data_IF_960752046555
#
_entry.id   IF_960752046555
#
_cell.length_a   1.000
_cell.length_b   1.000
_cell.length_c   1.000
_cell.angle_alpha   90.00
_cell.angle_beta   90.00
_cell.angle_gamma   90.00
#
_symmetry.space_group_name_H-M   'P 1'
#
loop_
_entity.id
_entity.type
_entity.pdbx_description
1 polymer ?
#
# COMPACT_ATOMS: atom_id res chain seq x y z
N UNK A 1 -9.53 9.83 -3.65
CA UNK A 1 -8.94 9.24 -4.41
C UNK A 1 -9.73 8.03 -4.83
N UNK A 2 -10.02 7.76 -5.68
CA UNK A 2 -10.94 6.34 -6.18
C UNK A 2 -9.98 5.41 -7.04
N UNK A 3 -8.90 5.29 -6.57
CA UNK A 3 -8.38 4.02 -7.25
C UNK A 3 -8.51 2.57 -6.84
N UNK A 4 -8.11 2.23 -8.02
CA UNK A 4 -8.50 0.38 -7.64
C UNK A 4 -7.14 -0.27 -6.99
N UNK A 5 -7.37 -0.91 -5.88
CA UNK A 5 -6.31 -1.57 -5.06
C UNK A 5 -5.33 -2.63 -5.78
N UNK A 6 -4.66 -2.36 -6.05
CA UNK A 6 -3.40 -3.77 -7.24
C UNK A 6 -2.81 -4.54 -5.79
N UNK A 7 -2.60 -3.97 -4.79
CA UNK A 7 -1.90 -5.29 -4.51
C UNK A 7 -1.40 -4.50 -2.79
N UNK A 8 -1.34 -5.59 -1.53
CA UNK A 8 -1.61 -5.43 -0.60
C UNK A 8 -0.52 -6.02 0.27
N UNK A 9 0.12 -5.51 1.10
CA UNK A 9 1.37 -5.73 1.92
C UNK A 9 1.02 -5.59 3.53
N UNK A 10 1.38 -6.75 4.22
CA UNK A 10 0.64 -6.39 5.71
C UNK A 10 1.97 -6.90 6.94
N UNK A 11 2.10 -6.38 8.07
CA UNK A 11 2.57 -6.70 8.90
C UNK A 11 2.26 -6.58 9.98
N UNK A 12 1.66 -7.58 10.93
CA UNK A 12 -0.05 -7.69 11.86
C UNK A 12 -0.71 -6.38 11.41
N UNK A 13 -0.77 -5.16 12.20
CA UNK A 13 -1.91 -4.23 12.38
C UNK A 13 -1.63 -3.39 11.38
N UNK A 14 -0.49 -3.40 10.49
CA UNK A 14 0.40 -2.32 9.30
C UNK A 14 -0.09 -3.06 8.57
N UNK A 15 -0.25 -2.02 7.58
CA UNK A 15 -0.66 -2.31 5.97
C UNK A 15 -0.33 -1.29 5.00
N UNK A 16 0.62 -1.63 3.66
CA UNK A 16 0.87 -0.89 2.57
C UNK A 16 -0.51 -1.32 1.22
N UNK A 17 -1.29 -0.62 0.79
CA UNK A 17 -1.68 -1.07 -0.50
C UNK A 17 -1.11 -0.04 -1.64
N UNK A 18 -1.26 -0.96 -2.36
CA UNK A 18 -0.36 -0.22 -4.07
C UNK A 18 -1.85 0.12 -4.76
N UNK A 19 -1.77 1.32 -5.56
CA UNK A 19 -2.98 1.54 -5.84
C UNK A 19 -2.74 1.82 -7.13
N UNK A 20 -3.67 1.55 -8.23
CA UNK A 20 -3.56 1.85 -10.15
C UNK A 20 -4.43 3.18 -9.72
N UNK A 21 -3.99 4.22 -10.29
CA UNK A 21 -4.74 5.21 -10.22
C UNK A 21 -4.65 6.00 -12.03
N UNK A 22 -6.04 6.54 -12.37
CA UNK A 22 -5.34 7.42 -13.82
C UNK A 22 -6.15 8.81 -13.72
N UNK A 23 -5.18 9.74 -14.17
CA UNK A 23 -5.19 10.62 -13.73
C UNK A 23 -6.07 11.80 -14.47
N UNK A 24 -6.46 12.34 -14.70
CA UNK A 24 -7.29 13.48 -15.24
C UNK A 24 -7.29 13.42 -16.53
N UNK A 25 -6.04 13.29 -17.17
CA UNK A 25 -5.72 13.64 -18.43
C UNK A 25 -5.35 11.74 -19.39
N UNK A 26 -5.99 11.11 -18.61
CA UNK A 26 -5.81 9.44 -18.90
C UNK A 26 -4.48 9.05 -18.47
N UNK A 27 -3.17 9.69 -18.03
CA UNK A 27 -2.21 9.15 -17.75
C UNK A 27 -2.49 8.02 -16.46
N UNK A 28 -1.89 6.78 -16.49
CA UNK A 28 -1.80 5.84 -15.37
C UNK A 28 -0.30 6.10 -14.19
N UNK A 29 -1.01 5.97 -13.26
CA UNK A 29 -0.13 6.12 -12.24
C UNK A 29 -0.38 5.11 -11.00
N UNK A 30 0.79 4.90 -10.03
CA UNK A 30 0.70 3.67 -8.87
C UNK A 30 1.14 4.92 -7.57
N UNK A 31 0.34 4.42 -6.83
CA UNK A 31 0.33 4.96 -5.43
C UNK A 31 0.67 4.36 -4.33
N UNK A 32 0.65 4.64 -2.98
CA UNK A 32 1.18 3.92 -2.09
C UNK A 32 0.21 4.22 -0.74
N UNK A 33 -0.29 4.12 -0.38
CA UNK A 33 -1.24 4.12 1.13
C UNK A 33 -0.55 3.43 2.16
N UNK A 34 -0.54 3.68 3.82
CA UNK A 34 0.38 2.96 4.68
C UNK A 34 -1.24 3.19 5.88
N UNK A 35 -1.61 1.93 6.20
CA UNK A 35 -2.75 2.29 7.09
C UNK A 35 -2.40 1.36 8.59
N UNK A 36 -2.66 1.73 9.93
CA UNK A 36 -2.77 0.96 10.49
C UNK A 36 -4.53 0.39 11.22
N UNK A 37 -4.82 -0.62 11.26
CA UNK A 37 -5.94 -0.94 11.95
C UNK A 37 -5.93 -1.44 13.51
N UNK A 38 -6.84 -0.75 13.95
CA UNK A 38 -7.33 -0.78 15.54
C UNK A 38 -8.69 -1.01 15.71
N UNK A 39 -9.03 -1.64 16.99
CA UNK A 39 -10.34 -1.89 17.28
C UNK A 39 -10.63 -0.64 18.44
N UNK A 40 -11.57 0.01 18.19
CA UNK A 40 -12.03 0.89 19.06
C UNK A 40 -13.94 1.07 18.97
N UNK A 41 -14.10 0.68 20.01
CA UNK A 41 -15.32 0.56 20.38
C UNK A 41 -16.59 -0.60 19.89
N UNK A 42 -15.61 -1.92 19.65
CA UNK A 42 -15.93 -3.23 19.18
C UNK A 42 -16.06 -3.10 17.79
N UNK A 43 -15.57 -1.64 17.16
CA UNK A 43 -15.09 -1.38 15.51
C UNK A 43 -13.91 -1.46 15.08
N UNK A 44 -13.62 -2.49 13.89
CA UNK A 44 -12.50 -1.81 13.39
C UNK A 44 -12.11 -0.52 12.81
N UNK A 45 -11.43 -0.08 12.67
CA UNK A 45 -10.43 1.41 12.96
C UNK A 45 -9.44 1.31 11.64
N UNK A 46 -9.65 2.93 10.58
CA UNK A 46 -7.98 2.53 9.79
C UNK A 46 -7.75 4.35 10.71
N UNK A 47 -5.88 3.92 10.89
CA UNK A 47 -5.70 5.26 11.07
C UNK A 47 -4.74 5.18 10.33
N UNK A 48 -3.87 6.46 9.95
CA UNK A 48 -2.56 7.17 9.47
C UNK A 48 -1.54 7.22 10.21
N UNK A 49 -1.77 7.69 11.66
CA UNK A 49 -0.77 8.03 12.98
C UNK A 49 -0.23 6.54 12.91
N UNK A 50 1.11 6.74 13.46
CA UNK A 50 2.29 5.54 13.86
C UNK A 50 2.34 5.74 14.87
N UNK A 51 2.38 4.84 16.07
CA UNK A 51 3.52 4.86 17.66
C UNK A 51 4.89 4.64 16.97
N UNK A 52 5.98 4.77 18.10
CA UNK A 52 7.39 4.03 17.92
C UNK A 52 7.29 2.41 17.52
N UNK A 53 6.08 1.42 18.39
CA UNK A 53 6.26 -0.01 17.87
C UNK A 53 5.69 -0.19 16.32
N UNK A 54 5.36 0.98 16.14
CA UNK A 54 4.81 1.00 14.58
C UNK A 54 5.45 0.95 13.17
N UNK A 55 6.87 1.46 13.81
CA UNK A 55 7.52 2.05 12.59
C UNK A 55 8.44 1.28 11.59
N UNK A 56 9.06 -0.31 12.67
CA UNK A 56 9.42 -1.25 11.83
C UNK A 56 8.66 -1.74 10.92
N UNK A 57 7.79 -2.20 11.74
CA UNK A 57 6.46 -2.60 10.71
C UNK A 57 6.19 -2.17 9.20
N UNK A 58 5.85 -1.01 9.44
CA UNK A 58 5.53 0.62 8.36
C UNK A 58 6.52 0.56 7.40
N UNK A 59 8.20 0.29 8.02
CA UNK A 59 9.37 0.07 6.80
C UNK A 59 8.89 -0.89 6.54
N UNK A 60 8.69 -2.25 7.03
CA UNK A 60 9.16 -3.66 6.26
C UNK A 60 7.79 -3.47 5.34
N UNK A 61 6.80 -3.17 5.31
CA UNK A 61 5.37 -3.03 4.04
C UNK A 61 5.15 -1.95 3.52
N UNK A 62 6.63 -0.78 3.46
CA UNK A 62 6.83 -0.17 2.44
C UNK A 62 8.17 -0.47 1.49
N UNK A 63 8.69 -1.11 2.21
CA UNK A 63 10.00 -2.31 1.44
C UNK A 63 9.24 -3.16 0.35
N UNK A 64 8.72 -4.18 0.70
CA UNK A 64 7.73 -4.60 0.23
C UNK A 64 7.10 -4.43 -1.01
N UNK A 65 6.32 -3.08 -0.46
CA UNK A 65 5.79 -2.44 -1.97
C UNK A 65 6.37 -1.55 -2.81
N UNK A 66 7.80 -0.80 -2.27
CA UNK A 66 8.95 -0.73 -3.09
C UNK A 66 9.41 -1.48 -3.92
N UNK A 67 9.69 -2.84 -3.31
CA UNK A 67 10.29 -3.89 -4.24
C UNK A 67 9.30 -4.29 -5.43
N UNK A 68 7.81 -4.49 -5.06
CA UNK A 68 7.14 -4.95 -5.74
C UNK A 68 7.20 -3.60 -6.96
N UNK A 69 7.21 -2.45 -6.56
CA UNK A 69 6.86 -0.90 -7.92
C UNK A 69 8.12 -1.22 -8.40
N UNK A 70 9.39 -1.49 -7.99
CA UNK A 70 11.02 -1.51 -8.74
C UNK A 70 11.28 -2.62 -9.36
N UNK A 71 10.73 -3.73 -8.56
CA UNK A 71 11.37 -5.04 -8.85
C UNK A 71 10.51 -5.78 -10.24
N UNK A 72 9.30 -4.84 -10.33
CA UNK A 72 8.73 -5.09 -11.92
C UNK A 72 9.21 -4.95 -12.74
N UNK A 73 10.37 -5.35 -13.25
CA UNK A 73 10.70 -5.69 -14.76
C UNK A 73 10.97 -7.67 -13.96
N UNK A 74 9.67 -8.02 -15.09
CA UNK A 74 9.74 -8.54 -16.67
C UNK A 74 7.97 -9.09 -17.17
N UNK A 75 7.30 -8.23 -17.43
CA UNK A 75 6.22 -9.02 -18.66
C UNK A 75 6.73 -8.91 -19.59
N UNK A 76 7.75 -9.55 -20.61
CA UNK A 76 7.77 -9.71 -21.86
C UNK A 76 6.38 -9.86 -22.37
N UNK A 77 6.37 -8.86 -23.37
CA UNK A 77 5.40 -9.33 -24.24
C UNK A 77 6.23 -9.97 -25.40
N UNK A 78 5.85 -11.51 -25.28
CA UNK A 78 6.05 -12.29 -26.49
C UNK A 78 4.33 -12.13 -27.31
N UNK A 79 4.23 -11.60 -28.50
CA UNK A 79 3.63 -11.81 -29.71
C UNK A 79 4.18 -10.89 -30.95
#
# INVERSE_FOLDING_TARGET
>A
MTGEPEKKFAAGMIRATVWKNTAKNGNEFKSVSVTKSYQKDGEWKNSNSFGAQDLDKAIQVLQEAKAYLVGGVEEEQVV
#
